data_IF_469825063010
#
_entry.id   IF_469825063010
#
_cell.length_a   1.000
_cell.length_b   1.000
_cell.length_c   1.000
_cell.angle_alpha   90.00
_cell.angle_beta   90.00
_cell.angle_gamma   90.00
#
_symmetry.space_group_name_H-M   'P 1'
#
loop_
_entity.id
_entity.type
_entity.pdbx_description
1 polymer ?
#
# COMPACT_ATOMS: atom_id res chain seq x y z
N UNK A 1 -13.43 -10.98 13.99
CA UNK A 1 -14.73 -10.77 13.63
C UNK A 1 -15.05 -12.14 12.23
N UNK A 2 -16.09 -12.59 12.99
CA UNK A 2 -16.39 -13.43 11.61
C UNK A 2 -16.40 -13.52 10.35
N UNK A 3 -17.22 -12.49 10.03
CA UNK A 3 -17.62 -11.89 9.12
C UNK A 3 -16.37 -11.45 7.78
N UNK A 4 -15.02 -11.07 9.11
CA UNK A 4 -13.36 -10.59 8.33
C UNK A 4 -12.64 -11.63 8.09
N UNK A 5 -12.71 -13.07 8.80
CA UNK A 5 -12.20 -14.48 8.35
C UNK A 5 -12.79 -14.51 7.41
N UNK A 6 -14.45 -14.86 7.13
CA UNK A 6 -15.15 -15.04 5.93
C UNK A 6 -15.08 -14.21 4.84
N UNK A 7 -14.16 -13.02 4.74
CA UNK A 7 -14.04 -11.87 3.43
C UNK A 7 -12.71 -12.43 3.30
N UNK A 8 -11.85 -12.77 4.17
CA UNK A 8 -10.62 -13.62 3.82
C UNK A 8 -10.29 -14.63 3.17
N UNK A 9 -11.50 -15.57 3.68
CA UNK A 9 -11.84 -16.97 3.11
C UNK A 9 -11.75 -16.72 1.49
N UNK A 10 -12.35 -16.14 0.97
CA UNK A 10 -12.96 -15.68 -0.18
C UNK A 10 -11.66 -15.32 -1.01
N UNK A 11 -11.16 -14.10 -0.36
CA UNK A 11 -10.27 -13.89 -1.17
C UNK A 11 -9.20 -14.48 -1.51
N UNK A 12 -8.71 -15.12 -0.54
CA UNK A 12 -7.57 -16.23 -0.35
C UNK A 12 -8.04 -17.47 -1.56
N UNK A 13 -9.28 -17.92 -1.46
CA UNK A 13 -9.87 -18.51 -2.53
C UNK A 13 -9.42 -18.40 -4.10
N UNK A 14 -9.92 -16.70 -4.08
CA UNK A 14 -9.40 -15.88 -5.44
C UNK A 14 -7.88 -16.47 -5.76
N UNK A 15 -7.11 -16.07 -5.29
CA UNK A 15 -5.65 -16.25 -5.23
C UNK A 15 -5.02 -17.46 -5.50
N UNK A 16 -5.41 -18.54 -4.59
CA UNK A 16 -5.36 -19.80 -4.78
C UNK A 16 -5.18 -20.35 -6.21
N UNK A 17 -6.39 -19.74 -6.62
CA UNK A 17 -7.10 -20.39 -8.10
C UNK A 17 -6.17 -19.89 -9.16
N UNK A 18 -5.76 -18.26 -8.61
CA UNK A 18 -5.12 -17.64 -9.88
C UNK A 18 -3.71 -17.87 -10.38
N UNK A 19 -3.23 -17.99 -8.95
CA UNK A 19 -1.61 -19.06 -9.06
C UNK A 19 -1.69 -19.97 -9.73
N UNK A 20 -2.42 -20.90 -9.38
CA UNK A 20 -2.21 -22.23 -9.65
C UNK A 20 -2.83 -22.12 -11.35
N UNK A 21 -3.75 -21.52 -11.58
CA UNK A 21 -4.06 -21.66 -13.24
C UNK A 21 -2.99 -20.93 -14.20
N UNK A 22 -1.87 -19.73 -13.39
CA UNK A 22 -0.69 -19.33 -13.93
C UNK A 22 0.19 -20.14 -14.17
N UNK A 23 0.52 -21.50 -13.15
CA UNK A 23 1.32 -22.14 -13.28
C UNK A 23 2.42 -21.96 -12.97
N UNK A 24 3.68 -20.66 -11.80
CA UNK A 24 4.08 -20.15 -12.33
C UNK A 24 5.23 -21.31 -11.22
N UNK A 25 4.52 -22.30 -10.66
CA UNK A 25 5.62 -22.48 -9.43
C UNK A 25 5.34 -24.30 -10.20
N UNK A 26 4.96 -24.39 -11.18
CA UNK A 26 4.87 -26.11 -11.81
C UNK A 26 6.11 -27.19 -11.87
N UNK A 27 7.48 -26.26 -12.29
CA UNK A 27 8.31 -26.71 -11.90
C UNK A 27 9.11 -27.20 -11.03
N UNK A 28 8.15 -26.84 -9.75
CA UNK A 28 8.97 -27.25 -8.50
C UNK A 28 8.07 -28.31 -7.71
N UNK A 29 6.86 -28.66 -8.62
CA UNK A 29 5.80 -29.60 -8.56
C UNK A 29 4.69 -28.81 -7.19
N UNK A 30 4.44 -27.73 -7.03
CA UNK A 30 3.89 -27.03 -6.20
C UNK A 30 2.97 -25.84 -7.24
N UNK A 31 1.83 -25.58 -6.39
CA UNK A 31 0.83 -24.39 -6.96
C UNK A 31 0.86 -23.13 -6.24
N UNK A 32 1.53 -22.88 -4.69
CA UNK A 32 1.76 -21.42 -4.65
C UNK A 32 2.71 -22.16 -3.48
N UNK A 33 3.62 -20.37 -3.54
CA UNK A 33 4.08 -19.98 -2.53
C UNK A 33 3.43 -20.14 -1.03
N UNK A 34 3.87 -20.68 -0.12
CA UNK A 34 3.65 -20.56 1.54
C UNK A 34 4.84 -19.91 2.12
N UNK A 35 5.98 -18.99 1.90
CA UNK A 35 6.92 -18.45 2.03
C UNK A 35 6.36 -17.26 3.14
N UNK A 36 7.18 -16.98 4.55
CA UNK A 36 7.06 -16.22 5.17
C UNK A 36 6.64 -14.68 3.94
N UNK A 37 7.65 -14.79 3.45
CA UNK A 37 8.12 -14.20 2.33
C UNK A 37 6.32 -13.65 1.19
N UNK A 38 5.81 -15.28 1.23
CA UNK A 38 4.68 -14.59 0.31
C UNK A 38 3.54 -13.73 0.93
N UNK A 39 2.40 -13.20 -0.06
CA UNK A 39 1.66 -12.04 0.13
C UNK A 39 0.56 -12.91 1.28
N UNK A 40 0.17 -14.49 1.02
CA UNK A 40 -0.16 -15.18 1.44
C UNK A 40 0.16 -16.23 2.32
N UNK A 41 1.26 -15.74 3.44
CA UNK A 41 2.11 -16.91 4.15
C UNK A 41 1.21 -18.15 4.63
N UNK A 42 2.15 -19.37 4.71
CA UNK A 42 1.19 -20.65 5.26
C UNK A 42 1.77 -20.63 6.32
N UNK A 43 1.04 -20.40 7.73
CA UNK A 43 1.38 -20.56 8.84
C UNK A 43 1.62 -21.73 9.17
N UNK A 44 0.78 -22.78 8.87
CA UNK A 44 0.73 -24.28 9.09
C UNK A 44 -0.12 -24.44 10.20
N UNK A 45 -0.52 -26.07 10.44
CA UNK A 45 -2.01 -26.27 10.86
C UNK A 45 -2.22 -26.00 12.10
N UNK A 46 -1.11 -25.54 12.78
CA UNK A 46 -0.93 -25.34 14.29
C UNK A 46 -1.93 -23.84 14.57
N UNK A 47 -2.18 -23.05 13.83
CA UNK A 47 -2.55 -21.55 13.25
C UNK A 47 -4.16 -21.58 13.16
N UNK A 48 -4.54 -22.88 13.19
CA UNK A 48 -6.21 -23.46 12.90
C UNK A 48 -7.15 -23.12 13.41
N UNK A 49 -7.95 -21.86 14.00
CA UNK A 49 -8.45 -21.99 15.10
C UNK A 49 -10.45 -22.62 14.80
N UNK A 50 -10.96 -23.02 15.44
CA UNK A 50 -12.58 -23.01 14.89
C UNK A 50 -12.95 -22.36 14.40
N UNK A 51 -12.99 -21.05 14.62
CA UNK A 51 -13.08 -19.71 13.56
C UNK A 51 -12.89 -19.77 12.45
N UNK A 52 -11.85 -19.84 12.07
CA UNK A 52 -10.96 -19.73 10.43
C UNK A 52 -11.67 -21.05 9.95
N UNK A 53 -12.12 -22.12 10.75
CA UNK A 53 -12.19 -23.58 10.31
C UNK A 53 -14.05 -22.96 9.63
N UNK A 54 -14.59 -22.79 10.39
CA UNK A 54 -16.29 -22.14 10.16
C UNK A 54 -16.08 -21.00 8.83
N UNK A 55 -15.37 -20.22 9.38
CA UNK A 55 -15.09 -18.81 8.35
C UNK A 55 -15.42 -19.70 6.68
N UNK A 56 -14.16 -20.54 6.43
CA UNK A 56 -13.55 -21.71 5.13
C UNK A 56 -14.93 -22.09 4.97
N UNK A 57 -15.78 -22.98 5.69
CA UNK A 57 -16.89 -23.71 5.46
C UNK A 57 -18.00 -23.10 4.95
N UNK A 58 -18.38 -22.01 6.07
CA UNK A 58 -19.36 -21.03 5.78
C UNK A 58 -19.61 -20.27 4.25
N UNK A 59 -18.61 -20.33 3.56
CA UNK A 59 -18.23 -19.67 2.23
C UNK A 59 -17.48 -20.40 1.09
N UNK A 60 -17.63 -21.60 1.18
CA UNK A 60 -17.61 -22.99 0.42
C UNK A 60 -17.75 -22.78 -0.82
N UNK A 61 -17.17 -22.49 -1.64
CA UNK A 61 -16.85 -22.32 -3.41
C UNK A 61 -17.28 -20.76 -3.47
N UNK A 62 -17.47 -19.95 -2.52
CA UNK A 62 -17.55 -18.52 -2.65
C UNK A 62 -16.16 -17.98 -3.48
N UNK A 63 -16.30 -17.33 -4.16
CA UNK A 63 -15.00 -16.61 -5.05
C UNK A 63 -15.82 -15.15 -5.73
N UNK A 64 -14.33 -14.47 -6.02
CA UNK A 64 -14.83 -13.05 -6.65
C UNK A 64 -15.14 -13.05 -7.95
N UNK A 65 -15.87 -12.53 -8.72
CA UNK A 65 -15.78 -12.25 -10.17
C UNK A 65 -16.28 -10.68 -10.95
N UNK A 66 -15.90 -10.38 -11.35
CA UNK A 66 -15.41 -8.97 -11.91
C UNK A 66 -16.52 -8.79 -12.42
N UNK A 67 -17.45 -7.72 -13.48
CA UNK A 67 -17.86 -7.36 -14.14
C UNK A 67 -17.45 -8.04 -15.78
N UNK A 68 -16.65 -8.19 -16.06
CA UNK A 68 -16.49 -9.11 -17.11
C UNK A 68 -16.83 -10.34 -17.19
N UNK A 69 -17.09 -10.75 -16.05
CA UNK A 69 -17.17 -12.69 -15.67
C UNK A 69 -15.78 -13.32 -15.58
N UNK A 70 -15.20 -12.25 -14.88
CA UNK A 70 -13.50 -12.93 -14.74
C UNK A 70 -12.93 -13.05 -13.06
N UNK A 71 -12.26 -14.12 -12.94
CA UNK A 71 -11.96 -14.21 -11.50
C UNK A 71 -11.38 -13.00 -11.19
N UNK A 72 -12.14 -12.19 -10.08
CA UNK A 72 -11.41 -10.99 -9.93
C UNK A 72 -10.16 -11.33 -9.02
N UNK A 73 -8.97 -10.54 -9.21
CA UNK A 73 -7.46 -10.17 -8.74
C UNK A 73 -8.14 -9.98 -7.26
N UNK A 74 -7.80 -10.88 -6.26
CA UNK A 74 -7.79 -10.21 -4.65
C UNK A 74 -6.68 -9.70 -3.98
N UNK A 75 -6.53 -8.67 -3.98
CA UNK A 75 -5.50 -7.70 -2.94
C UNK A 75 -6.20 -7.40 -2.00
N UNK A 76 -5.56 -7.44 -0.68
CA UNK A 76 -5.51 -7.13 0.68
C UNK A 76 -4.48 -5.80 0.83
N UNK A 77 -4.43 -5.23 1.71
CA UNK A 77 -3.66 -4.62 2.53
C UNK A 77 -3.30 -4.58 4.11
N UNK A 78 -2.82 -4.25 4.78
CA UNK A 78 -2.73 -4.22 6.28
C UNK A 78 -3.50 -3.16 6.64
N UNK A 79 -3.06 -1.90 6.52
CA UNK A 79 -4.02 -0.41 7.20
C UNK A 79 -4.03 0.32 5.41
N UNK A 80 -5.00 0.57 5.17
CA UNK A 80 -5.28 1.78 4.02
C UNK A 80 -4.70 3.23 4.19
N UNK A 81 -4.14 3.66 6.01
CA UNK A 81 -4.36 4.70 6.33
C UNK A 81 -5.51 5.66 6.76
N UNK A 82 -6.56 4.85 6.52
CA UNK A 82 -7.83 5.47 6.22
C UNK A 82 -8.68 5.85 4.99
N UNK A 83 -8.22 5.55 4.09
CA UNK A 83 -8.29 5.82 2.36
C UNK A 83 -7.45 4.49 1.41
N UNK A 84 -8.26 3.90 1.11
CA UNK A 84 -8.17 2.87 0.00
C UNK A 84 -7.38 3.59 -1.30
N UNK A 85 -6.49 2.97 -1.72
CA UNK A 85 -5.95 3.54 -2.84
C UNK A 85 -6.24 2.98 -4.05
N UNK A 86 -6.61 2.94 -5.19
CA UNK A 86 -7.15 2.71 -6.54
C UNK A 86 -5.63 1.97 -7.01
N UNK A 87 -6.25 0.48 -8.09
CA UNK A 87 -5.05 -0.09 -8.78
C UNK A 87 -4.27 0.74 -9.52
N UNK A 88 -4.53 1.57 -10.12
CA UNK A 88 -4.04 2.44 -11.62
C UNK A 88 -3.07 3.58 -10.46
N UNK A 89 -3.01 4.34 -9.34
CA UNK A 89 -2.04 4.90 -8.68
C UNK A 89 -1.36 3.83 -8.31
N UNK A 90 -1.35 2.55 -8.10
CA UNK A 90 -0.64 1.82 -6.98
C UNK A 90 0.38 1.11 -8.36
N UNK A 91 0.01 0.11 -9.32
CA UNK A 91 0.73 -0.43 -10.21
C UNK A 91 0.08 -0.30 -11.45
N UNK A 92 -0.25 1.55 -11.88
CA UNK A 92 -0.53 1.97 -13.09
C UNK A 92 1.15 2.42 -13.26
N UNK A 93 1.55 2.53 -14.96
CA UNK A 93 2.84 2.66 -15.49
C UNK A 93 3.28 1.92 -15.84
N UNK A 94 3.36 0.82 -15.48
CA UNK A 94 3.51 -0.83 -16.37
C UNK A 94 3.50 -0.91 -17.88
N UNK A 95 2.65 -0.36 -18.31
CA UNK A 95 1.96 -0.77 -19.10
C UNK A 95 1.02 -1.89 -19.45
N UNK A 96 0.86 -2.83 -18.46
CA UNK A 96 -0.12 -3.87 -18.03
C UNK A 96 -1.44 -3.04 -17.35
N UNK A 97 -2.43 -3.50 -17.88
CA UNK A 97 -4.12 -3.67 -17.02
C UNK A 97 -4.07 -3.38 -15.93
N UNK A 98 -4.76 -2.81 -15.02
CA UNK A 98 -5.14 -3.04 -14.12
C UNK A 98 -6.29 -2.96 -13.49
N UNK A 99 -7.06 -4.35 -12.76
CA UNK A 99 -8.49 -4.16 -12.58
C UNK A 99 -9.24 -2.54 -12.00
N UNK A 100 -10.40 -2.40 -13.23
CA UNK A 100 -11.19 -1.36 -12.70
C UNK A 100 -11.96 -1.14 -11.48
N UNK A 101 -12.09 -2.55 -10.94
CA UNK A 101 -13.13 -2.76 -9.67
C UNK A 101 -12.62 -2.18 -8.60
N UNK A 102 -10.72 -2.03 -8.33
CA UNK A 102 -10.46 -1.61 -7.42
C UNK A 102 -10.23 -0.18 -7.30
N UNK A 103 -11.36 0.66 -6.88
CA UNK A 103 -10.87 1.91 -6.68
C UNK A 103 -10.72 2.50 -5.69
N UNK A 104 -10.66 3.55 -5.67
CA UNK A 104 -9.84 4.55 -4.35
C UNK A 104 -11.47 4.50 -3.39
N UNK A 105 -11.33 4.46 -2.23
CA UNK A 105 -12.28 5.03 -1.63
C UNK A 105 -12.28 5.07 -0.13
N UNK A 106 -12.72 6.03 0.57
CA UNK A 106 -12.84 5.76 2.62
C UNK A 106 -13.15 4.66 2.71
N UNK A 107 -11.73 4.86 3.82
CA UNK A 107 -11.89 3.18 4.96
C UNK A 107 -12.34 3.54 6.11
N UNK A 108 -13.67 4.32 6.40
CA UNK A 108 -14.55 4.91 7.23
C UNK A 108 -16.12 5.07 6.56
N UNK A 109 -16.88 5.49 8.27
CA UNK A 109 -18.04 5.91 7.53
C UNK A 109 -17.87 7.92 8.17
N UNK A 110 -18.42 8.42 6.97
CA UNK A 110 -18.21 9.75 7.08
C UNK A 110 -18.94 10.34 8.37
N UNK A 111 -20.03 9.82 9.04
CA UNK A 111 -19.88 10.58 10.24
C UNK A 111 -19.34 10.22 11.62
N UNK A 112 -18.46 9.06 11.07
CA UNK A 112 -17.78 8.87 12.45
C UNK A 112 -16.51 9.42 12.22
N UNK A 113 -16.21 10.15 11.15
CA UNK A 113 -14.67 11.07 11.15
C UNK A 113 -15.39 12.84 10.77
N UNK A 114 -16.63 13.46 11.64
CA UNK A 114 -16.47 14.73 11.39
C UNK A 114 -15.69 15.78 11.44
N UNK A 115 -14.30 15.74 11.74
CA UNK A 115 -13.40 16.80 11.64
C UNK A 115 -12.87 16.61 10.04
N UNK A 116 -12.86 15.88 9.43
CA UNK A 116 -12.78 15.84 7.79
C UNK A 116 -13.84 15.29 6.76
N UNK A 117 -14.67 16.52 7.01
CA UNK A 117 -16.02 16.31 6.08
C UNK A 117 -15.78 15.93 4.64
N UNK A 118 -14.52 16.59 3.97
CA UNK A 118 -14.34 16.18 2.68
C UNK A 118 -13.20 15.57 2.30
N UNK A 119 -12.76 14.78 3.13
CA UNK A 119 -12.05 13.81 2.95
C UNK A 119 -12.47 12.26 2.06
N UNK A 120 -14.15 12.32 2.01
CA UNK A 120 -14.86 11.39 0.98
C UNK A 120 -14.28 11.73 -0.06
N UNK A 121 -13.53 13.12 -0.74
CA UNK A 121 -13.61 13.54 -2.16
C UNK A 121 -12.09 13.56 -2.20
N UNK A 122 -11.15 12.77 -0.99
CA UNK A 122 -9.83 12.74 -1.23
C UNK A 122 -8.82 13.44 -0.96
N UNK A 123 -7.86 13.72 -1.43
CA UNK A 123 -6.43 14.23 -0.54
C UNK A 123 -5.64 14.50 -1.85
N UNK A 124 -6.12 14.49 -3.11
CA UNK A 124 -5.11 14.68 -4.24
C UNK A 124 -4.37 16.42 -4.50
N UNK A 125 -5.14 16.97 -4.39
CA UNK A 125 -4.90 18.38 -4.56
C UNK A 125 -5.12 19.56 -3.19
N UNK A 126 -4.73 18.78 -1.93
CA UNK A 126 -4.78 19.71 -0.83
C UNK A 126 -3.98 18.98 0.48
N UNK A 127 -2.68 19.45 0.40
CA UNK A 127 -1.39 18.64 0.92
C UNK A 127 -1.67 19.23 2.71
N UNK A 128 -2.37 20.66 2.80
CA UNK A 128 -2.29 20.91 4.31
C UNK A 128 -3.46 20.04 4.66
N UNK A 129 -4.34 19.69 3.80
CA UNK A 129 -5.35 18.78 4.86
C UNK A 129 -4.98 17.27 4.91
N UNK A 130 -3.84 16.52 3.92
CA UNK A 130 -3.20 15.90 4.30
C UNK A 130 -2.28 15.59 5.06
N UNK A 131 -1.73 16.44 5.75
CA UNK A 131 -0.75 16.49 6.53
C UNK A 131 -1.75 16.58 8.24
N UNK A 132 -3.08 17.32 7.80
CA UNK A 132 -3.77 17.28 9.16
C UNK A 132 -4.13 15.51 9.29
N UNK A 133 -4.79 15.43 8.62
CA UNK A 133 -4.99 13.53 8.32
C UNK A 133 -4.16 13.13 8.51
N UNK A 134 -2.51 12.97 8.06
CA UNK A 134 -1.88 12.10 8.59
C UNK A 134 -1.17 12.44 9.98
N UNK A 135 -1.16 13.96 10.65
CA UNK A 135 -1.16 14.01 11.91
C UNK A 135 -2.65 13.41 12.82
N UNK A 136 -3.02 13.44 12.42
CA UNK A 136 -4.65 13.22 13.01
C UNK A 136 -4.60 11.02 13.24
N UNK A 137 -5.57 11.03 14.56
CA UNK A 137 -6.22 9.41 14.30
C UNK A 137 -7.60 9.00 13.78
N UNK A 138 -8.55 9.31 12.73
CA UNK A 138 -9.57 9.67 12.80
C UNK A 138 -10.14 8.18 13.02
N UNK A 139 -11.56 8.11 13.18
CA UNK A 139 -12.43 6.99 13.56
C UNK A 139 -12.19 5.67 12.04
N UNK A 140 -11.35 5.48 11.53
CA UNK A 140 -11.34 4.46 10.35
C UNK A 140 -11.59 2.97 10.80
N UNK A 141 -12.26 2.32 9.68
CA UNK A 141 -12.40 0.99 10.01
C UNK A 141 -10.59 0.22 9.91
N UNK A 142 -9.51 0.45 9.36
CA UNK A 142 -8.42 0.11 9.48
C UNK A 142 -7.52 0.74 10.77
N UNK A 143 -7.98 1.27 11.69
CA UNK A 143 -7.21 2.22 13.42
C UNK A 143 -7.37 0.90 13.57
N UNK A 144 -5.72 0.60 13.59
CA UNK A 144 -5.23 -0.14 14.80
C UNK A 144 -4.82 0.31 16.12
N UNK A 145 -6.00 -0.67 17.11
CA UNK A 145 -5.85 0.03 18.29
C UNK A 145 -4.37 -0.21 18.90
N UNK A 146 -3.45 -0.79 18.51
CA UNK A 146 -1.92 -0.21 19.17
C UNK A 146 -1.45 1.36 18.70
N UNK A 147 -1.86 1.02 17.35
CA UNK A 147 -1.58 2.53 17.00
C UNK A 147 -0.16 2.38 15.97
N UNK A 148 0.29 1.22 15.81
CA UNK A 148 1.81 0.99 15.21
C UNK A 148 2.21 0.89 13.60
N UNK A 149 0.82 0.49 12.84
CA UNK A 149 0.57 0.44 11.53
C UNK A 149 -0.01 1.34 10.79
N UNK A 150 -1.44 1.88 11.98
CA UNK A 150 -2.14 3.12 11.16
C UNK A 150 -1.23 4.71 10.74
N UNK A 151 -0.52 4.65 11.80
CA UNK A 151 0.59 5.99 11.81
C UNK A 151 1.82 5.68 12.02
N UNK A 152 2.66 6.07 11.20
CA UNK A 152 4.12 5.47 11.44
C UNK A 152 4.82 7.24 10.44
N UNK A 153 6.46 7.09 11.17
CA UNK A 153 7.43 8.26 11.10
C UNK A 153 8.59 7.75 10.79
N UNK A 154 9.50 7.84 9.45
CA UNK A 154 10.96 7.36 9.73
C UNK A 154 11.59 8.77 9.32
N UNK A 155 12.75 8.95 10.22
CA UNK A 155 13.76 10.03 10.27
C UNK A 155 14.95 9.31 9.22
N UNK A 156 15.85 10.34 8.32
CA UNK A 156 16.73 10.12 7.05
C UNK A 156 17.52 11.00 7.25
N UNK A 157 18.90 10.67 7.87
CA UNK A 157 19.83 11.88 7.68
C UNK A 157 20.46 12.43 6.47
N UNK A 158 21.16 12.99 5.68
CA UNK A 158 21.59 13.36 4.40
C UNK A 158 22.55 12.23 3.91
N UNK A 159 23.25 11.54 4.71
CA UNK A 159 24.02 10.39 4.35
C UNK A 159 23.27 9.12 4.39
N UNK A 160 22.33 8.71 4.84
CA UNK A 160 21.11 7.62 5.18
C UNK A 160 20.14 8.41 3.99
N UNK A 161 19.96 9.13 3.30
CA UNK A 161 18.96 9.71 1.90
C UNK A 161 19.93 9.24 0.56
N UNK A 162 21.38 10.22 0.95
CA UNK A 162 22.17 9.77 -0.38
C UNK A 162 22.28 8.22 -0.19
N UNK A 163 22.59 7.31 0.64
CA UNK A 163 22.63 5.76 0.47
C UNK A 163 21.60 5.39 0.11
N UNK A 164 20.03 5.60 0.12
CA UNK A 164 18.98 4.59 -0.51
C UNK A 164 18.40 5.04 -1.86
N UNK A 165 18.56 6.57 -1.93
CA UNK A 165 18.14 7.21 -3.33
C UNK A 165 19.54 6.51 -4.31
N UNK A 166 20.80 6.64 -4.22
CA UNK A 166 22.12 6.07 -4.59
C UNK A 166 21.74 4.62 -5.10
N UNK A 167 21.64 3.82 -4.18
CA UNK A 167 21.14 2.47 -4.15
C UNK A 167 19.89 1.91 -5.20
N UNK A 168 19.00 2.80 -5.02
CA UNK A 168 17.44 2.64 -6.21
C UNK A 168 17.56 2.97 -7.68
N UNK A 169 18.51 4.02 -7.63
CA UNK A 169 18.96 4.64 -8.88
C UNK A 169 20.42 4.51 -9.15
N UNK A 170 21.37 3.49 -8.85
CA UNK A 170 22.49 2.54 -9.24
C UNK A 170 23.75 3.97 -9.37
N UNK A 171 23.62 4.98 -8.10
CA UNK A 171 24.15 5.60 -8.18
C UNK A 171 24.64 7.30 -9.01
N UNK A 172 23.45 7.23 -9.78
CA UNK A 172 23.05 8.05 -10.71
C UNK A 172 22.98 9.72 -10.07
N UNK A 173 22.31 9.76 -8.83
CA UNK A 173 21.82 10.97 -8.00
C UNK A 173 22.97 11.73 -7.61
N UNK A 174 23.75 11.32 -6.91
CA UNK A 174 24.44 12.13 -6.19
C UNK A 174 24.01 12.27 -4.99
N UNK A 175 24.90 13.83 -4.52
CA UNK A 175 24.01 14.04 -3.15
C UNK A 175 22.83 14.91 -3.37
N UNK A 176 21.78 14.55 -2.83
CA UNK A 176 20.14 14.70 -2.91
C UNK A 176 20.19 16.22 -2.45
N UNK A 177 19.34 17.05 -3.12
CA UNK A 177 19.78 18.58 -2.95
C UNK A 177 18.07 18.72 -2.75
N UNK A 178 17.19 17.84 -3.11
CA UNK A 178 15.47 18.13 -2.89
C UNK A 178 15.12 17.07 -3.03
N UNK A 179 13.83 16.61 -2.53
CA UNK A 179 12.67 15.67 -2.81
C UNK A 179 11.29 16.01 -3.05
N UNK A 180 10.52 15.96 -3.96
CA UNK A 180 9.27 16.86 -4.36
C UNK A 180 8.29 15.72 -4.92
N UNK A 181 7.30 15.62 -3.87
CA UNK A 181 5.88 14.73 -4.22
C UNK A 181 5.05 15.86 -5.33
N UNK A 182 5.64 15.88 -6.47
CA UNK A 182 4.32 16.48 -7.67
C UNK A 182 3.17 15.81 -7.98
N UNK A 183 3.22 14.57 -7.33
CA UNK A 183 1.49 14.14 -7.96
C UNK A 183 1.10 13.29 -6.44
N UNK A 184 0.03 13.50 -6.46
CA UNK A 184 -1.26 11.97 -5.47
C UNK A 184 -2.13 12.00 -6.49
N UNK A 185 -2.76 10.37 -6.05
CA UNK A 185 -3.70 10.45 -6.09
C UNK A 185 -5.12 10.58 -5.33
N UNK A 186 -6.02 10.29 -5.89
CA UNK A 186 -7.42 10.55 -4.70
C UNK A 186 -7.27 10.45 -3.41
N UNK A 187 -6.71 9.41 -3.09
CA UNK A 187 -6.49 8.43 -1.79
C UNK A 187 -5.51 9.06 -0.94
N UNK A 188 -4.53 10.16 -1.58
CA UNK A 188 -3.37 11.06 -1.01
C UNK A 188 -2.26 10.32 -1.19
N UNK A 189 -1.96 8.89 -1.60
CA UNK A 189 -0.78 8.47 -2.12
C UNK A 189 0.26 9.41 -2.83
N UNK A 190 1.33 9.45 -2.71
CA UNK A 190 1.98 10.18 -3.90
C UNK A 190 2.21 9.04 -4.78
N UNK A 191 2.48 9.55 -6.09
CA UNK A 191 2.42 8.64 -7.13
C UNK A 191 3.34 9.34 -8.31
N UNK A 192 4.03 10.50 -7.72
CA UNK A 192 5.11 10.94 -8.49
C UNK A 192 6.12 11.36 -7.40
N UNK A 193 7.69 11.46 -7.50
CA UNK A 193 7.94 11.88 -6.57
C UNK A 193 9.81 12.25 -7.41
N UNK A 194 9.88 13.81 -7.59
CA UNK A 194 10.61 14.14 -8.39
C UNK A 194 12.12 14.55 -7.28
N UNK A 195 13.72 13.75 -7.43
CA UNK A 195 14.57 14.23 -6.65
C UNK A 195 15.58 14.13 -7.71
N UNK A 196 16.09 15.59 -7.11
CA UNK A 196 17.12 16.80 -8.09
C UNK A 196 18.83 16.50 -7.04
N UNK A 197 19.54 15.94 -7.79
CA UNK A 197 20.76 15.60 -7.02
C UNK A 197 21.80 16.37 -7.64
N UNK A 198 23.00 16.28 -7.32
CA UNK A 198 23.95 17.06 -7.73
C UNK A 198 24.52 16.91 -8.71
N UNK A 199 24.38 15.35 -9.75
CA UNK A 199 24.83 15.05 -10.42
C UNK A 199 23.25 14.97 -11.49
N UNK A 200 22.11 14.44 -11.29
CA UNK A 200 21.19 14.16 -12.29
C UNK A 200 20.02 14.21 -11.35
N UNK A 201 18.57 14.63 -11.75
CA UNK A 201 17.29 14.71 -11.20
C UNK A 201 16.78 13.29 -12.06
N UNK A 202 16.10 12.76 -11.44
CA UNK A 202 15.14 11.77 -11.25
C UNK A 202 13.75 11.59 -10.75
N UNK A 203 13.01 10.50 -11.91
CA UNK A 203 11.52 10.88 -11.12
C UNK A 203 10.99 9.85 -10.96
N UNK A 204 10.44 9.10 -9.63
CA UNK A 204 9.56 8.01 -9.56
C UNK A 204 8.09 8.06 -10.10
N UNK A 205 7.95 7.66 -10.79
CA UNK A 205 6.18 7.55 -11.42
C UNK A 205 5.13 6.61 -10.82
N UNK A 206 5.57 6.31 -10.03
CA UNK A 206 4.05 4.96 -9.05
C UNK A 206 4.36 5.34 -7.83
N UNK A 207 3.56 4.92 -7.05
CA UNK A 207 3.70 4.23 -5.62
C UNK A 207 4.57 3.90 -5.39
N UNK A 208 4.16 2.05 -5.50
CA UNK A 208 5.40 1.24 -5.31
C UNK A 208 6.59 2.20 -5.68
N UNK A 209 7.50 2.47 -6.93
CA UNK A 209 8.90 3.02 -7.16
C UNK A 209 8.77 4.09 -5.83
N UNK A 210 8.17 4.71 -5.44
CA UNK A 210 8.11 6.06 -4.26
C UNK A 210 8.72 5.03 -2.84
N UNK A 211 7.73 3.95 -2.65
CA UNK A 211 8.35 3.39 -1.45
C UNK A 211 9.25 2.69 -1.44
N UNK A 212 9.77 1.92 -2.88
CA UNK A 212 10.97 1.40 -2.60
C UNK A 212 12.50 1.70 -2.58
N UNK A 213 12.26 2.90 -2.98
CA UNK A 213 13.37 4.05 -3.41
C UNK A 213 13.44 4.53 -2.06
N UNK A 214 12.03 4.76 -1.00
CA UNK A 214 12.94 5.49 0.64
C UNK A 214 12.78 4.49 1.33
N UNK A 215 12.31 2.82 0.95
CA UNK A 215 12.25 1.82 1.90
C UNK A 215 11.21 2.15 2.49
N UNK A 216 9.80 2.36 2.38
CA UNK A 216 8.93 2.65 3.40
C UNK A 216 7.96 1.47 3.51
N UNK A 217 6.85 2.20 4.60
CA UNK A 217 5.48 1.13 5.00
C UNK A 217 4.55 1.25 3.65
N UNK A 218 4.27 2.45 2.90
CA UNK A 218 3.50 2.45 2.05
C UNK A 218 4.13 4.18 1.63
N UNK A 219 3.18 4.32 0.33
CA UNK A 219 3.48 5.96 -0.41
C UNK A 219 2.23 7.20 0.25
N UNK A 220 1.38 6.86 1.16
CA UNK A 220 0.93 7.46 1.79
C UNK A 220 1.50 8.46 2.93
N UNK A 221 2.08 9.55 2.47
CA UNK A 221 3.06 10.39 3.17
C UNK A 221 3.56 11.87 2.47
N UNK A 222 3.64 12.67 3.34
CA UNK A 222 4.27 14.08 3.57
C UNK A 222 5.69 14.06 3.51
N UNK A 223 6.39 14.67 3.19
CA UNK A 223 7.95 14.85 3.17
C UNK A 223 8.36 15.89 4.28
N UNK A 224 9.36 16.23 4.97
CA UNK A 224 9.28 17.52 5.69
C UNK A 224 11.10 17.57 5.36
N UNK A 225 11.49 18.64 5.11
CA UNK A 225 13.54 18.94 4.97
C UNK A 225 13.36 19.80 6.04
N UNK A 226 14.71 19.35 6.89
CA UNK A 226 15.21 20.10 7.52
C UNK A 226 16.31 20.72 7.64
N UNK A 227 16.36 21.97 7.53
CA UNK A 227 17.69 22.16 6.89
C UNK A 227 18.29 23.01 8.21
N UNK A 228 19.84 22.47 8.35
CA UNK A 228 20.69 23.43 9.61
C UNK A 228 21.28 22.07 9.90
N UNK A 229 22.31 22.31 11.43
CA UNK A 229 23.62 21.34 11.32
C UNK A 229 22.38 19.99 12.29
N UNK A 230 22.81 18.76 11.73
CA UNK A 230 21.72 17.59 12.43
C UNK A 230 20.59 17.64 11.73
N UNK A 231 20.64 17.92 10.40
CA UNK A 231 19.67 18.08 9.39
C UNK A 231 19.27 16.86 9.02
N UNK A 232 18.15 16.80 8.19
CA UNK A 232 17.72 15.39 7.53
C UNK A 232 16.33 15.36 6.95
N UNK A 233 15.82 14.25 6.66
CA UNK A 233 14.42 14.09 6.12
C UNK A 233 13.40 13.60 7.43
N UNK A 234 11.73 14.05 7.04
CA UNK A 234 11.35 13.31 7.82
C UNK A 234 9.96 13.00 7.23
#
# INVERSE_FOLDING_TARGET
PLEVLKAQAILIRGYALKEASQGAYAAYGFDLDGSTEAAWPYLGTDSVSPEIRRAVQETESEILIDTSGTLATPVYCFSSGGYVADAQSVWGGTGEPVPSYLTAKPDFNPADVPEFPDAVSGFASDEDRLEDWLQSTPNTYDRDAAGSYFRWEVRFTDEEMNEIINAYWNGTVGEVRSLKITRRAISGHATEMEVRGSEQTVTARSSDMIREALNLNSSLIVVKERFGPGGGWI
#
